data_IF_915851220382
#
_entry.id   IF_915851220382
#
_cell.length_a   1.000
_cell.length_b   1.000
_cell.length_c   1.000
_cell.angle_alpha   90.00
_cell.angle_beta   90.00
_cell.angle_gamma   90.00
#
_symmetry.space_group_name_H-M   'P 1'
#
loop_
_entity.id
_entity.type
_entity.pdbx_description
1 polymer ?
#
# COMPACT_ATOMS: atom_id res chain seq x y z
N UNK A 1 -5.27 -31.96 -1.88
CA UNK A 1 -5.15 -30.21 -1.81
C UNK A 1 -6.49 -30.04 -0.57
N UNK A 2 -6.56 -29.30 0.26
CA UNK A 2 -7.45 -28.89 1.08
C UNK A 2 -8.66 -28.52 0.18
N UNK A 3 -9.94 -28.84 0.36
CA UNK A 3 -11.06 -28.41 0.29
C UNK A 3 -11.37 -27.52 -0.01
N UNK A 4 -10.81 -26.65 0.98
CA UNK A 4 -11.26 -25.10 1.11
C UNK A 4 -10.40 -24.32 -0.62
N UNK A 5 -9.01 -25.04 -0.91
CA UNK A 5 -8.62 -24.47 -1.43
C UNK A 5 -9.42 -24.49 -3.09
N UNK A 6 -9.43 -25.99 -3.39
CA UNK A 6 -10.02 -26.52 -3.93
C UNK A 6 -11.36 -25.50 -4.60
N UNK A 7 -12.35 -25.44 -3.67
CA UNK A 7 -13.88 -23.99 -3.39
C UNK A 7 -13.29 -22.77 -4.26
N UNK A 8 -11.94 -22.44 -3.95
CA UNK A 8 -11.88 -20.75 -3.85
C UNK A 8 -11.09 -20.86 -5.30
N UNK A 9 -10.56 -21.54 -5.49
CA UNK A 9 -9.96 -21.54 -7.40
C UNK A 9 -11.32 -22.28 -8.21
N UNK A 10 -11.71 -23.13 -7.77
CA UNK A 10 -13.52 -22.71 -8.54
C UNK A 10 -14.24 -21.63 -8.98
N UNK A 11 -14.41 -20.95 -7.55
CA UNK A 11 -14.95 -19.15 -7.56
C UNK A 11 -13.96 -18.30 -7.66
N UNK A 12 -12.85 -18.57 -8.21
CA UNK A 12 -12.10 -17.47 -7.57
C UNK A 12 -12.43 -15.86 -7.93
N UNK A 13 -13.05 -15.71 -8.92
CA UNK A 13 -13.40 -14.11 -9.53
C UNK A 13 -14.36 -14.20 -8.36
N UNK A 14 -15.68 -14.64 -8.10
CA UNK A 14 -16.47 -14.28 -6.93
C UNK A 14 -15.58 -14.00 -5.20
N UNK A 15 -14.58 -15.21 -4.87
CA UNK A 15 -13.79 -15.64 -3.97
C UNK A 15 -12.90 -14.13 -3.57
N UNK A 16 -12.45 -13.90 -4.83
CA UNK A 16 -11.45 -12.38 -4.74
C UNK A 16 -12.44 -10.84 -4.36
N UNK A 17 -13.61 -10.93 -5.41
CA UNK A 17 -14.61 -9.95 -5.27
C UNK A 17 -15.01 -10.04 -3.72
N UNK A 18 -15.68 -10.90 -2.95
CA UNK A 18 -16.50 -10.50 -1.75
C UNK A 18 -15.07 -10.87 -0.91
N UNK A 19 -14.36 -11.30 -0.88
CA UNK A 19 -13.03 -10.80 -0.23
C UNK A 19 -12.94 -10.08 0.23
N UNK A 20 -12.22 -9.23 -1.09
CA UNK A 20 -11.67 -7.66 -1.21
C UNK A 20 -12.68 -6.58 -0.73
N UNK A 21 -13.95 -7.32 -0.82
CA UNK A 21 -15.07 -6.36 -0.36
C UNK A 21 -15.28 -6.02 1.06
N UNK A 22 -14.67 -7.24 1.71
CA UNK A 22 -14.70 -7.05 3.03
C UNK A 22 -13.66 -6.90 3.93
N UNK A 23 -12.49 -7.39 3.08
CA UNK A 23 -11.03 -6.73 3.96
C UNK A 23 -10.98 -5.22 4.02
N UNK A 24 -11.40 -4.63 2.30
CA UNK A 24 -11.82 -3.03 2.02
C UNK A 24 -12.73 -2.50 3.16
N UNK A 25 -13.85 -3.30 3.16
CA UNK A 25 -14.45 -1.98 4.07
C UNK A 25 -14.21 -2.26 6.01
N UNK A 26 -13.40 -3.26 6.50
CA UNK A 26 -12.73 -3.35 7.17
C UNK A 26 -11.62 -2.49 7.86
N UNK A 27 -10.95 -2.67 6.47
CA UNK A 27 -9.94 -1.56 6.28
C UNK A 27 -9.92 -0.21 6.49
N UNK A 28 -11.40 0.27 5.60
CA UNK A 28 -12.06 1.48 5.39
C UNK A 28 -12.76 1.50 6.92
N UNK A 29 -12.94 1.39 7.34
CA UNK A 29 -14.00 1.40 8.70
C UNK A 29 -12.93 1.68 9.70
N UNK A 30 -11.87 0.68 9.65
CA UNK A 30 -10.68 0.88 11.04
C UNK A 30 -9.81 2.35 10.54
N UNK A 31 -9.80 2.60 9.17
CA UNK A 31 -8.76 3.35 9.05
C UNK A 31 -9.48 4.92 9.40
N UNK A 32 -10.82 5.04 9.30
CA UNK A 32 -11.52 6.26 9.15
C UNK A 32 -11.62 6.53 11.06
N UNK A 33 -12.33 5.48 11.07
CA UNK A 33 -11.94 5.20 13.07
C UNK A 33 -11.14 5.68 14.22
N UNK A 34 -9.80 5.50 13.19
CA UNK A 34 -8.65 5.26 14.28
C UNK A 34 -7.64 6.72 13.71
N UNK A 35 -8.04 7.11 12.26
CA UNK A 35 -7.25 7.80 11.82
C UNK A 35 -5.90 7.99 11.64
N UNK A 36 -6.09 6.41 10.87
CA UNK A 36 -4.85 5.49 10.38
C UNK A 36 -4.02 6.18 9.15
N UNK A 37 -3.38 7.19 9.15
CA UNK A 37 -2.52 8.01 8.35
C UNK A 37 -0.91 7.98 8.18
N UNK A 38 -0.68 7.59 7.19
CA UNK A 38 1.52 8.14 6.47
C UNK A 38 1.42 9.45 6.95
N UNK A 39 0.71 10.47 5.71
CA UNK A 39 0.98 11.86 6.10
C UNK A 39 0.57 12.17 7.48
N UNK A 40 -0.33 11.93 8.08
CA UNK A 40 -0.41 12.64 9.63
C UNK A 40 0.47 11.64 10.59
N UNK A 41 1.34 10.89 10.78
CA UNK A 41 2.16 9.98 10.61
C UNK A 41 3.36 10.95 10.81
N UNK A 42 3.82 11.53 9.66
CA UNK A 42 5.16 12.22 9.25
C UNK A 42 5.02 13.76 10.02
N UNK A 43 3.61 14.42 9.51
CA UNK A 43 3.75 15.18 10.30
C UNK A 43 3.21 15.66 11.67
N UNK A 44 2.77 14.76 12.31
CA UNK A 44 3.19 14.81 13.95
C UNK A 44 4.20 14.66 14.32
N UNK A 45 4.93 13.47 13.51
CA UNK A 45 6.50 13.10 13.89
C UNK A 45 7.30 14.40 13.96
N UNK A 46 7.22 15.28 12.57
CA UNK A 46 8.03 16.60 12.17
C UNK A 46 7.72 17.84 12.99
N UNK A 47 6.44 18.02 13.01
CA UNK A 47 5.74 19.29 13.93
C UNK A 47 5.60 19.12 15.04
N UNK A 48 4.73 17.90 15.97
CA UNK A 48 4.52 18.07 17.25
C UNK A 48 5.45 17.39 18.15
N UNK A 49 6.25 16.74 17.27
CA UNK A 49 7.37 15.40 18.22
C UNK A 49 6.23 14.14 18.87
N UNK A 50 4.95 14.31 17.92
CA UNK A 50 4.20 12.70 18.47
C UNK A 50 4.63 11.55 17.44
N UNK A 51 5.40 10.29 18.02
CA UNK A 51 5.61 9.31 16.99
C UNK A 51 4.53 8.20 17.34
N UNK A 52 3.63 8.52 18.40
CA UNK A 52 2.74 6.96 17.94
C UNK A 52 1.65 6.90 17.11
N UNK A 53 1.24 7.67 16.54
CA UNK A 53 0.80 7.20 15.01
C UNK A 53 2.20 6.58 14.09
N UNK A 54 3.08 7.31 13.85
CA UNK A 54 4.61 6.63 13.32
C UNK A 54 4.15 5.15 13.60
N UNK A 55 4.39 4.64 15.62
CA UNK A 55 4.64 3.57 15.96
C UNK A 55 3.51 2.99 15.60
N UNK A 56 2.03 3.27 15.16
CA UNK A 56 1.10 2.27 14.69
C UNK A 56 1.34 1.79 13.54
N UNK A 57 2.10 2.45 12.75
CA UNK A 57 2.21 2.10 11.04
C UNK A 57 3.42 1.35 11.10
N UNK A 58 4.09 1.56 11.78
CA UNK A 58 5.41 0.72 11.78
C UNK A 58 4.83 -1.08 12.80
N UNK A 59 3.98 -0.71 13.75
CA UNK A 59 3.48 -2.00 13.67
C UNK A 59 2.51 -2.89 13.64
N UNK A 60 1.90 -1.91 12.45
CA UNK A 60 1.14 -2.44 11.10
C UNK A 60 1.87 -3.55 10.29
N UNK A 61 3.01 -2.59 10.12
CA UNK A 61 4.24 -3.48 8.65
C UNK A 61 4.62 -4.41 9.73
N UNK A 62 5.12 -4.14 10.39
CA UNK A 62 5.61 -5.51 11.67
C UNK A 62 4.70 -6.92 11.52
N UNK A 63 3.38 -6.29 11.86
CA UNK A 63 2.38 -7.38 11.76
C UNK A 63 2.20 -8.70 10.56
N UNK A 64 2.11 -7.41 9.43
CA UNK A 64 2.26 -7.73 8.26
C UNK A 64 3.13 -8.99 7.73
N UNK A 65 4.25 -8.42 8.11
CA UNK A 65 5.95 -8.91 7.74
C UNK A 65 5.87 -10.19 8.45
N UNK A 66 5.57 -10.40 9.92
CA UNK A 66 5.30 -11.69 10.49
C UNK A 66 4.14 -12.64 9.67
N UNK A 67 3.16 -12.54 9.57
CA UNK A 67 1.84 -12.97 9.25
C UNK A 67 2.18 -13.53 7.91
N UNK A 68 2.87 -12.49 7.11
CA UNK A 68 3.23 -12.85 5.73
C UNK A 68 3.98 -14.15 5.18
N UNK A 69 5.10 -13.69 6.28
CA UNK A 69 6.39 -14.85 5.72
C UNK A 69 5.77 -16.09 6.67
N UNK A 70 4.86 -16.19 7.77
CA UNK A 70 4.40 -16.99 8.41
C UNK A 70 3.53 -18.02 7.25
N UNK A 71 2.46 -17.08 6.34
CA UNK A 71 1.84 -17.78 5.64
C UNK A 71 2.82 -18.14 4.22
N UNK A 72 3.93 -17.80 4.22
CA UNK A 72 4.59 -18.26 2.67
C UNK A 72 5.42 -19.37 3.26
N UNK A 73 6.24 -19.33 4.78
CA UNK A 73 6.70 -20.92 5.26
C UNK A 73 5.82 -22.01 5.35
N UNK A 74 4.34 -21.89 5.78
CA UNK A 74 3.57 -22.57 5.64
C UNK A 74 2.63 -23.01 4.23
N UNK A 75 3.55 -22.66 3.18
CA UNK A 75 3.26 -22.96 1.86
C UNK A 75 1.70 -22.66 1.45
N UNK A 76 1.30 -21.37 1.51
CA UNK A 76 0.02 -20.62 1.24
C UNK A 76 -0.13 -20.05 0.43
N UNK A 77 1.52 -19.28 0.47
CA UNK A 77 1.52 -18.00 -0.21
C UNK A 77 2.20 -18.41 -1.27
N UNK A 78 2.45 -18.51 -2.96
CA UNK A 78 3.71 -18.37 -3.44
C UNK A 78 3.93 -16.99 -3.84
N UNK A 79 4.57 -16.03 -2.52
CA UNK A 79 5.01 -14.87 -2.96
C UNK A 79 6.23 -14.37 -3.46
N UNK A 80 7.04 -15.38 -4.33
CA UNK A 80 7.76 -15.37 -4.98
C UNK A 80 7.14 -14.86 -6.66
N UNK A 81 5.66 -15.03 -6.60
CA UNK A 81 4.85 -15.19 -7.59
C UNK A 81 4.40 -13.30 -7.37
N UNK A 82 4.20 -12.46 -6.76
CA UNK A 82 4.48 -11.27 -6.30
C UNK A 82 4.85 -10.23 -7.02
N UNK A 83 4.54 -9.41 -7.13
CA UNK A 83 4.85 -7.97 -7.86
C UNK A 83 6.39 -7.45 -7.58
N UNK A 84 6.09 -7.41 -6.09
CA UNK A 84 7.17 -7.00 -5.12
C UNK A 84 8.53 -7.84 -5.23
N UNK A 85 8.64 -9.00 -5.30
CA UNK A 85 9.69 -10.36 -5.46
C UNK A 85 10.17 -10.24 -7.34
N UNK A 86 10.25 -9.45 -7.89
CA UNK A 86 10.66 -9.76 -9.49
C UNK A 86 11.88 -9.62 -8.88
N UNK A 87 12.68 -10.01 -10.60
CA UNK A 87 14.20 -10.57 -10.33
C UNK A 87 14.82 -9.32 -10.96
N UNK A 88 14.41 -8.36 -11.27
CA UNK A 88 14.81 -6.99 -11.47
C UNK A 88 14.85 -5.92 -10.15
N UNK A 89 15.42 -4.81 -10.26
CA UNK A 89 15.53 -4.40 -8.98
C UNK A 89 15.33 -2.89 -10.09
N UNK A 90 14.24 -1.72 -9.98
CA UNK A 90 13.88 -0.41 -10.70
C UNK A 90 14.06 0.52 -9.49
N UNK A 91 15.50 0.60 -9.05
CA UNK A 91 15.72 1.51 -7.59
C UNK A 91 15.77 2.98 -8.09
N UNK A 92 15.53 3.35 -9.39
CA UNK A 92 15.53 4.55 -9.67
C UNK A 92 13.64 4.96 -9.15
N UNK A 93 12.72 4.68 -10.02
CA UNK A 93 11.52 4.25 -9.64
C UNK A 93 11.13 3.99 -8.64
N UNK A 94 11.52 3.29 -7.70
CA UNK A 94 11.64 3.33 -6.28
C UNK A 94 12.07 4.44 -5.50
N UNK A 95 12.95 5.32 -6.24
CA UNK A 95 13.14 6.38 -5.30
C UNK A 95 12.47 7.86 -5.45
N UNK A 96 13.01 7.91 -6.85
CA UNK A 96 11.73 8.85 -7.42
C UNK A 96 10.76 9.05 -7.59
N UNK A 97 10.05 8.15 -7.38
CA UNK A 97 8.47 7.41 -7.43
C UNK A 97 7.98 7.72 -5.94
N UNK A 98 8.92 6.69 -5.29
CA UNK A 98 8.87 7.15 -3.53
C UNK A 98 8.45 8.94 -3.32
N UNK A 99 9.54 9.65 -3.55
CA UNK A 99 9.80 10.95 -3.29
C UNK A 99 8.82 11.91 -4.00
N UNK A 100 8.39 11.48 -5.12
CA UNK A 100 6.98 12.23 -6.10
C UNK A 100 5.83 12.02 -5.15
N UNK A 101 5.58 10.11 -4.70
CA UNK A 101 4.02 10.30 -4.25
C UNK A 101 4.40 10.91 -3.11
N UNK A 102 5.80 11.00 -2.16
CA UNK A 102 5.65 11.78 -0.66
C UNK A 102 5.30 12.71 -0.61
N UNK A 103 5.88 13.74 -1.00
CA UNK A 103 5.61 14.73 -1.91
C UNK A 103 4.10 15.05 -1.83
N UNK A 104 3.69 14.39 -2.98
CA UNK A 104 2.32 14.50 -3.65
C UNK A 104 1.14 13.87 -2.61
N UNK A 105 1.51 13.38 -1.44
CA UNK A 105 0.45 13.06 -0.63
C UNK A 105 -0.12 13.96 0.44
N UNK A 106 1.34 15.34 0.92
CA UNK A 106 0.98 16.55 1.30
C UNK A 106 0.28 17.48 0.80
N UNK A 107 0.60 17.55 -0.54
CA UNK A 107 -0.47 18.52 -1.19
C UNK A 107 -2.02 17.70 -0.86
N UNK A 108 -1.85 17.04 -1.79
CA UNK A 108 -3.39 16.08 -1.98
C UNK A 108 -4.08 15.88 -0.56
N UNK A 109 -3.48 16.32 0.76
CA UNK A 109 -4.23 16.03 1.84
C UNK A 109 -4.19 14.59 2.63
N UNK A 110 -3.09 13.86 1.68
CA UNK A 110 -3.49 12.43 2.28
C UNK A 110 -3.04 11.22 1.28
N UNK A 111 -2.47 10.44 1.43
CA UNK A 111 -2.43 9.29 0.33
C UNK A 111 -3.53 8.56 0.11
N UNK A 112 -3.49 7.81 -0.89
CA UNK A 112 -4.72 6.98 -1.49
C UNK A 112 -5.91 6.38 -0.36
N UNK A 113 -5.53 5.61 0.21
CA UNK A 113 -5.83 4.82 1.35
C UNK A 113 -6.98 6.11 2.66
N UNK A 114 -5.99 7.19 2.73
CA UNK A 114 -6.43 8.17 3.45
C UNK A 114 -7.89 9.04 2.97
N UNK A 115 -7.30 9.15 1.44
CA UNK A 115 -8.65 9.76 0.98
C UNK A 115 -9.78 9.12 0.32
N UNK A 116 -9.44 7.70 0.29
CA UNK A 116 -10.83 6.59 0.67
C UNK A 116 -11.27 6.85 1.68
N UNK A 117 -10.65 6.73 3.15
CA UNK A 117 -11.40 6.87 3.83
C UNK A 117 -12.15 8.07 4.43
N UNK A 118 -11.60 9.16 3.94
CA UNK A 118 -12.16 10.75 4.01
C UNK A 118 -13.69 11.07 2.87
N UNK A 119 -13.14 10.25 1.52
CA UNK A 119 -14.09 10.45 0.51
C UNK A 119 -15.40 9.49 1.01
N UNK A 120 -15.32 8.32 1.82
CA UNK A 120 -16.03 7.54 2.50
C UNK A 120 -16.88 8.32 3.33
N UNK A 121 -16.23 9.25 4.53
CA UNK A 121 -16.60 9.98 5.26
C UNK A 121 -17.49 11.44 4.57
N UNK A 122 -17.70 11.41 3.68
CA UNK A 122 -18.13 13.23 2.93
C UNK A 122 -17.55 13.79 2.17
N UNK A 123 -16.12 13.49 2.31
CA UNK A 123 -15.14 14.57 1.90
C UNK A 123 -15.13 14.81 0.17
N UNK A 124 -16.03 15.23 -1.00
CA UNK A 124 -15.71 15.77 -2.45
C UNK A 124 -14.96 15.58 -2.59
N UNK A 125 -13.61 16.81 -2.36
CA UNK A 125 -12.28 16.79 -2.30
C UNK A 125 -11.77 15.38 -2.51
N UNK A 126 -11.25 14.61 -1.60
CA UNK A 126 -10.95 13.54 -1.61
C UNK A 126 -11.11 12.89 -2.58
N UNK A 127 -12.53 12.53 -2.89
CA UNK A 127 -13.03 11.74 -4.23
C UNK A 127 -12.75 12.35 -5.38
N UNK A 128 -12.42 14.13 -5.71
CA UNK A 128 -12.01 14.34 -6.89
C UNK A 128 -10.18 13.88 -6.56
N UNK A 129 -9.80 13.90 -6.16
CA UNK A 129 -8.43 13.73 -5.38
C UNK A 129 -7.71 12.24 -6.18
N UNK A 130 -8.97 11.47 -5.71
CA UNK A 130 -8.91 9.42 -6.47
C UNK A 130 -9.14 10.09 -7.19
N UNK A 131 -9.88 10.05 -8.11
CA UNK A 131 -10.22 10.56 -9.75
C UNK A 131 -8.54 11.00 -10.34
N UNK A 132 -8.61 11.85 -10.28
CA UNK A 132 -7.80 12.66 -10.38
C UNK A 132 -6.30 11.77 -10.16
N UNK A 133 -6.16 10.99 -9.33
CA UNK A 133 -4.95 10.17 -9.00
C UNK A 133 -4.77 8.99 -10.01
N UNK A 134 -5.97 8.57 -10.55
CA UNK A 134 -6.74 7.27 -11.24
C UNK A 134 -6.10 7.10 -12.35
N UNK A 135 -6.03 8.61 -12.88
CA UNK A 135 -6.38 9.52 -14.09
C UNK A 135 -4.65 9.14 -14.34
N UNK A 136 -3.77 9.84 -13.57
CA UNK A 136 -2.65 10.36 -13.65
C UNK A 136 -1.77 8.70 -13.25
N UNK A 137 -2.11 8.16 -12.69
CA UNK A 137 -1.47 6.54 -12.66
C UNK A 137 -2.04 5.83 -14.19
N UNK A 138 -2.92 5.74 -14.63
CA UNK A 138 -2.92 4.95 -15.68
C UNK A 138 -2.09 5.68 -16.89
N UNK A 139 -2.17 7.10 -17.21
CA UNK A 139 -1.20 7.94 -18.18
C UNK A 139 0.17 7.34 -17.92
N UNK A 140 0.60 7.14 -16.59
CA UNK A 140 1.87 6.80 -16.31
C UNK A 140 2.02 4.85 -16.21
N UNK A 141 1.27 4.26 -16.43
CA UNK A 141 1.14 2.91 -16.28
C UNK A 141 1.38 2.21 -18.09
N UNK A 142 0.30 2.53 -18.64
CA UNK A 142 0.36 2.71 -20.14
C UNK A 142 -0.01 3.51 -21.05
N UNK A 143 -0.78 4.46 -20.28
CA UNK A 143 -0.71 6.08 -21.00
C UNK A 143 0.05 6.64 -21.62
N UNK A 144 -0.35 8.04 -21.41
CA UNK A 144 1.00 9.19 -22.05
C UNK A 144 2.06 8.87 -21.52
N UNK A 145 2.34 9.01 -20.36
CA UNK A 145 3.42 8.80 -19.86
C UNK A 145 4.51 7.52 -19.43
N UNK A 146 3.70 6.16 -19.96
CA UNK A 146 3.98 5.31 -20.36
C UNK A 146 5.31 4.88 -21.31
N UNK A 147 5.70 5.17 -22.60
CA UNK A 147 6.63 5.00 -22.79
C UNK A 147 7.31 5.97 -21.94
N UNK A 148 7.69 7.02 -21.77
CA UNK A 148 8.80 7.65 -20.80
C UNK A 148 9.20 6.77 -19.25
N UNK A 149 7.93 6.13 -19.11
CA UNK A 149 8.35 5.21 -17.72
C UNK A 149 9.21 3.75 -17.57
N UNK A 150 8.64 3.42 -19.28
CA UNK A 150 9.40 2.36 -19.63
C UNK A 150 10.46 2.50 -19.80
N UNK A 151 11.36 3.52 -20.63
CA UNK A 151 12.50 4.05 -20.91
C UNK A 151 12.92 4.05 -19.75
N UNK A 152 12.66 4.61 -18.35
CA UNK A 152 13.50 5.14 -17.34
C UNK A 152 13.85 3.62 -16.65
N UNK A 153 12.75 2.64 -16.66
CA UNK A 153 12.55 1.53 -15.65
C UNK A 153 14.04 0.86 -16.96
N UNK A 154 13.67 0.56 -17.95
CA UNK A 154 14.55 -0.32 -18.87
C UNK A 154 15.97 0.24 -19.11
N UNK A 155 16.66 1.55 -18.75
CA UNK A 155 17.61 2.42 -18.72
C UNK A 155 18.30 2.10 -17.50
N UNK A 156 17.66 2.18 -16.31
CA UNK A 156 18.13 1.72 -14.47
C UNK A 156 17.43 0.64 -13.76
N UNK A 157 16.99 -0.16 -14.37
CA UNK A 157 16.39 -1.80 -13.83
C UNK A 157 18.10 -2.22 -13.77
N UNK A 158 17.90 -2.72 -12.35
CA UNK A 158 19.57 -3.67 -12.17
C UNK A 158 18.48 -5.26 -12.20
N UNK A 159 19.50 -5.56 -12.95
CA UNK A 159 18.95 -7.16 -13.23
C UNK A 159 19.86 -8.09 -11.91
N UNK A 160 18.88 -8.83 -10.80
CA UNK A 160 19.41 -9.18 -10.06
C UNK A 160 20.55 -10.96 -10.35
N UNK A 161 19.46 -11.42 -11.33
CA UNK A 161 20.53 -12.41 -12.09
C UNK A 161 22.35 -12.30 -12.33
N UNK A 162 22.89 -10.73 -12.65
CA UNK A 162 23.56 -10.84 -12.67
C UNK A 162 24.78 -10.74 -11.57
N UNK A 163 24.36 -10.89 -10.12
CA UNK A 163 24.53 -10.67 -9.19
C UNK A 163 24.36 -12.31 -8.19
N UNK A 164 23.61 -13.18 -9.22
CA UNK A 164 23.22 -14.70 -8.55
C UNK A 164 22.53 -14.48 -7.25
N UNK A 165 21.37 -13.39 -7.83
CA UNK A 165 20.14 -13.15 -6.48
C UNK A 165 19.18 -13.71 -7.26
N UNK A 166 18.49 -14.55 -6.84
CA UNK A 166 16.87 -15.26 -7.46
C UNK A 166 15.78 -14.05 -7.25
N UNK A 167 15.80 -13.16 -6.14
CA UNK A 167 14.78 -12.55 -6.50
C UNK A 167 15.17 -11.11 -5.49
N UNK A 168 14.93 -9.60 -5.45
CA UNK A 168 15.08 -9.05 -4.47
C UNK A 168 14.28 -8.99 -2.91
N UNK A 169 14.18 -9.88 -2.76
CA UNK A 169 14.05 -10.62 -0.60
C UNK A 169 15.22 -10.02 -0.24
N UNK A 170 15.37 -9.25 0.84
CA UNK A 170 16.33 -9.03 1.36
C UNK A 170 16.95 -10.64 2.19
N UNK A 171 16.34 -11.20 2.12
CA UNK A 171 16.29 -13.31 2.95
C UNK A 171 17.18 -13.52 1.46
N UNK A 172 17.22 -13.42 0.73
CA UNK A 172 17.96 -13.92 -0.98
C UNK A 172 19.26 -13.22 -1.27
N UNK A 173 19.10 -12.19 -0.73
CA UNK A 173 20.62 -11.06 -0.38
C UNK A 173 21.34 -11.90 0.42
N UNK A 174 20.64 -11.65 1.89
CA UNK A 174 21.40 -12.35 2.76
C UNK A 174 21.93 -13.86 2.43
N UNK A 175 20.81 -14.58 2.21
CA UNK A 175 21.46 -16.00 1.76
C UNK A 175 22.86 -15.69 0.48
N UNK A 176 22.57 -15.32 -0.13
CA UNK A 176 23.85 -14.84 -1.27
C UNK A 176 25.33 -14.18 -0.63
N UNK A 177 24.92 -13.23 0.40
CA UNK A 177 26.35 -12.90 1.03
C UNK A 177 26.73 -13.63 2.06
N UNK A 178 26.07 -14.39 2.96
CA UNK A 178 26.55 -14.74 4.13
C UNK A 178 26.69 -16.31 3.97
N UNK A 179 26.37 -17.06 2.41
CA UNK A 179 26.46 -18.69 2.24
C UNK A 179 25.52 -19.30 2.97
N UNK A 180 24.32 -18.96 3.50
CA UNK A 180 23.34 -19.64 4.22
C UNK A 180 22.64 -20.04 3.38
N UNK A 181 21.35 -20.88 4.02
CA UNK A 181 20.33 -21.52 3.16
C UNK A 181 19.51 -20.70 2.84
N UNK A 182 18.56 -20.12 1.56
CA UNK A 182 17.65 -19.70 1.26
C UNK A 182 16.65 -19.48 2.19
N UNK A 183 15.87 -20.16 2.92
CA UNK A 183 15.05 -20.45 4.19
C UNK A 183 15.39 -20.16 5.38
N UNK A 184 16.57 -20.41 5.93
CA UNK A 184 17.07 -19.81 6.93
C UNK A 184 17.11 -18.42 6.99
N UNK A 185 17.95 -18.05 5.87
CA UNK A 185 18.34 -16.19 5.72
C UNK A 185 16.76 -15.44 5.45
N UNK A 186 15.77 -16.01 5.11
CA UNK A 186 14.63 -15.37 4.54
C UNK A 186 13.77 -15.30 6.23
N UNK A 187 13.59 -16.00 7.10
CA UNK A 187 13.49 -16.23 8.24
C UNK A 187 14.69 -15.54 9.12
N UNK A 188 15.33 -15.35 9.02
CA UNK A 188 16.85 -14.62 10.08
C UNK A 188 16.34 -13.56 9.59
N UNK A 189 16.15 -12.83 8.61
CA UNK A 189 15.73 -11.71 8.22
C UNK A 189 14.52 -10.62 8.81
N UNK A 190 13.14 -11.82 8.44
CA UNK A 190 12.13 -11.13 9.11
C UNK A 190 12.06 -11.14 10.44
N UNK A 191 12.66 -12.43 11.17
CA UNK A 191 12.73 -12.59 12.36
C UNK A 191 13.44 -11.15 13.39
N UNK A 192 14.69 -10.90 12.56
CA UNK A 192 15.57 -9.64 13.29
C UNK A 192 14.92 -8.34 12.49
N UNK A 193 13.91 -8.42 11.68
CA UNK A 193 13.40 -6.49 11.47
C UNK A 193 11.84 -6.60 11.91
N UNK A 194 11.39 -7.82 12.53
CA UNK A 194 9.84 -7.91 13.33
C UNK A 194 10.36 -7.42 14.87
N UNK A 195 11.34 -8.06 15.32
CA UNK A 195 12.08 -8.06 16.64
C UNK A 195 12.28 -6.72 16.87
N UNK A 196 13.33 -5.83 16.15
CA UNK A 196 13.73 -4.55 15.96
C UNK A 196 12.60 -3.21 15.91
N UNK A 197 11.54 -3.33 14.98
CA UNK A 197 10.28 -3.02 15.09
C UNK A 197 9.53 -3.27 15.66
N UNK A 198 9.12 -4.34 16.46
CA UNK A 198 8.28 -4.41 18.08
C UNK A 198 9.27 -3.91 18.69
N UNK A 199 10.44 -4.09 19.13
CA UNK A 199 10.90 -3.41 19.99
C UNK A 199 11.01 -2.02 20.28
N UNK A 200 11.45 -0.93 18.85
CA UNK A 200 10.83 0.03 18.85
C UNK A 200 9.50 0.54 19.38
N UNK A 201 8.72 -0.08 18.60
CA UNK A 201 6.95 0.04 18.78
C UNK A 201 6.93 -0.35 20.52
N UNK A 202 7.18 -0.69 21.57
CA UNK A 202 6.79 -0.71 22.44
C UNK A 202 7.82 -0.43 23.60
N UNK A 203 9.23 -0.23 23.32
CA UNK A 203 9.76 0.89 24.21
C UNK A 203 9.17 2.11 24.89
N UNK A 204 7.93 2.67 24.31
CA UNK A 204 7.86 3.67 24.54
C UNK A 204 6.08 3.71 25.56
N UNK A 205 6.30 3.33 26.30
CA UNK A 205 4.64 3.24 27.73
C UNK A 205 3.57 4.29 26.74
N UNK A 206 3.51 5.64 26.38
CA UNK A 206 2.68 6.05 25.87
C UNK A 206 2.07 5.41 24.69
N UNK A 207 2.58 5.10 23.45
CA UNK A 207 1.96 3.86 22.78
C UNK A 207 1.68 2.90 22.96
N UNK A 208 2.23 1.89 23.89
CA UNK A 208 1.66 0.78 24.51
C UNK A 208 0.44 1.09 25.41
N UNK A 209 0.24 2.08 25.87
CA UNK A 209 -1.13 2.42 26.44
C UNK A 209 -1.86 2.95 25.64
N UNK A 210 -1.80 3.04 24.49
CA UNK A 210 -2.63 3.59 23.59
C UNK A 210 -3.39 2.65 22.93
N UNK A 211 -5.11 2.20 23.40
CA UNK A 211 -5.63 1.37 22.84
C UNK A 211 -5.99 1.74 20.70
N UNK A 212 -6.06 3.12 20.56
CA UNK A 212 -6.50 3.52 19.41
C UNK A 212 -5.23 2.95 18.41
N UNK A 213 -3.86 3.07 18.96
CA UNK A 213 -3.05 3.08 17.85
C UNK A 213 -2.64 1.38 18.01
N UNK A 214 -2.58 0.97 19.27
CA UNK A 214 -2.68 -0.73 19.14
C UNK A 214 -3.59 -1.18 17.94
N UNK A 215 -4.35 -1.05 18.35
CA UNK A 215 -5.75 -1.44 17.26
C UNK A 215 -6.01 -0.88 16.12
N UNK A 216 -5.34 -0.12 15.45
CA UNK A 216 -4.75 0.57 14.59
C UNK A 216 -3.61 -0.46 13.70
N UNK A 217 -2.49 -0.76 14.40
CA UNK A 217 -1.62 -0.95 14.44
C UNK A 217 -2.01 -2.65 13.24
N UNK A 218 -1.77 -3.73 14.80
CA UNK A 218 -2.63 -4.44 15.02
C UNK A 218 -3.75 -4.97 13.42
N UNK A 219 -4.93 -4.07 13.70
CA UNK A 219 -5.75 -4.80 12.53
C UNK A 219 -5.21 -4.62 11.28
N UNK A 220 -4.53 -3.20 10.88
CA UNK A 220 -4.15 -3.20 9.46
C UNK A 220 -3.19 -4.09 9.08
N UNK A 221 -2.52 -4.50 9.76
CA UNK A 221 -1.36 -5.47 9.78
C UNK A 221 -1.87 -7.10 9.23
N UNK A 222 -3.15 -7.15 10.21
CA UNK A 222 -4.19 -8.57 10.06
C UNK A 222 -4.69 -8.59 8.41
N UNK A 223 -5.35 -7.24 8.72
CA UNK A 223 -5.73 -6.95 7.10
C UNK A 223 -5.21 -7.57 6.01
N UNK A 224 -3.82 -7.12 5.95
CA UNK A 224 -3.08 -6.98 4.85
C UNK A 224 -2.81 -8.70 4.66
N UNK A 225 -2.49 -8.91 5.83
CA UNK A 225 -2.29 -10.88 6.03
C UNK A 225 -3.47 -11.81 5.40
N UNK A 226 -4.44 -11.08 5.98
CA UNK A 226 -5.62 -11.76 5.24
C UNK A 226 -6.14 -11.86 4.02
N UNK A 227 -5.56 -10.40 3.26
CA UNK A 227 -5.42 -10.28 1.13
C UNK A 227 -4.23 -11.00 0.99
N UNK A 228 -3.11 -11.49 1.84
CA UNK A 228 -2.48 -12.46 1.34
C UNK A 228 -2.71 -13.58 1.34
N UNK A 229 -3.26 -14.18 2.61
CA UNK A 229 -3.92 -15.27 2.77
C UNK A 229 -5.11 -16.02 1.44
N UNK A 230 -6.14 -14.90 1.14
CA UNK A 230 -7.34 -15.03 0.35
C UNK A 230 -6.65 -15.15 -1.17
N UNK A 231 -5.73 -14.53 -1.68
CA UNK A 231 -4.87 -14.28 -2.72
C UNK A 231 -3.70 -15.38 -3.11
N UNK A 232 -3.46 -15.61 -1.57
CA UNK A 232 -2.42 -16.99 -2.71
C UNK A 232 -3.45 -18.22 -1.80
N UNK A 233 -4.73 -18.56 -1.60
CA UNK A 233 -5.61 -19.53 -1.51
C UNK A 233 -5.83 -19.63 -3.07
N UNK A 234 -6.35 -18.87 -3.07
CA UNK A 234 -6.66 -18.43 -4.69
C UNK A 234 -6.02 -18.60 -5.88
N UNK A 235 -4.94 -18.80 -5.69
CA UNK A 235 -4.00 -18.71 -6.89
C UNK A 235 -3.91 -19.99 -7.43
N UNK A 236 -3.90 -20.03 -8.81
CA UNK A 236 -3.92 -21.18 -9.80
C UNK A 236 -2.83 -20.90 -10.70
N UNK A 237 -1.87 -21.46 -10.76
CA UNK A 237 -0.39 -21.35 -11.74
C UNK A 237 -1.21 -21.66 -12.91
N UNK A 238 -1.84 -22.81 -13.52
CA UNK A 238 -2.68 -23.35 -14.19
C UNK A 238 -3.84 -23.10 -15.42
N UNK A 239 -4.55 -21.84 -14.79
CA UNK A 239 -5.40 -20.99 -15.10
C UNK A 239 -4.93 -19.90 -16.08
N UNK A 240 -5.81 -19.84 -17.01
CA UNK A 240 -5.85 -19.30 -18.59
C UNK A 240 -5.40 -17.58 -17.99
N UNK A 241 -5.78 -17.13 -17.05
CA UNK A 241 -5.31 -16.04 -16.59
C UNK A 241 -4.54 -15.52 -14.98
N UNK A 242 -3.64 -16.13 -15.03
CA UNK A 242 -3.36 -16.70 -13.31
C UNK A 242 -3.20 -15.42 -12.67
N UNK A 243 -3.81 -14.60 -11.72
CA UNK A 243 -3.77 -13.93 -10.71
C UNK A 243 -3.29 -13.69 -9.85
N UNK A 244 -1.81 -12.84 -9.95
CA UNK A 244 -0.90 -12.64 -8.80
C UNK A 244 -1.45 -12.63 -7.50
N UNK A 245 -0.45 -13.51 -6.94
CA UNK A 245 -0.89 -12.78 -5.19
C UNK A 245 -0.72 -11.37 -4.88
N UNK A 246 -1.49 -11.28 -4.34
CA UNK A 246 -1.10 -9.46 -3.99
C UNK A 246 -2.11 -9.34 -2.46
N UNK A 247 -1.67 -8.53 -1.79
CA UNK A 247 -2.74 -7.99 -0.54
C UNK A 247 -3.09 -6.14 -1.12
N UNK A 248 -3.25 -5.46 0.12
CA UNK A 248 -4.11 -4.02 0.00
C UNK A 248 -2.67 -3.35 -0.37
N UNK A 249 -3.74 -2.43 -1.76
CA UNK A 249 -2.88 -1.66 -2.21
C UNK A 249 -3.55 -0.64 -2.86
N UNK A 250 -3.21 0.73 -2.97
CA UNK A 250 -4.28 2.09 -3.42
C UNK A 250 -4.56 2.62 -4.56
N UNK A 251 -2.84 2.80 -5.07
CA UNK A 251 -2.96 3.35 -6.57
C UNK A 251 -3.24 3.24 -7.90
N UNK A 252 -2.86 2.09 -8.00
CA UNK A 252 -3.26 0.85 -9.14
C UNK A 252 -5.21 0.63 -9.11
N UNK A 253 -5.37 0.02 -7.92
CA UNK A 253 -6.73 0.07 -7.88
C UNK A 253 -7.67 1.06 -7.83
N UNK A 254 -7.35 2.10 -7.99
CA UNK A 254 -8.26 3.17 -7.85
C UNK A 254 -8.26 3.43 -9.30
N UNK A 255 -7.29 3.67 -9.78
CA UNK A 255 -7.34 3.64 -11.84
C UNK A 255 -7.96 2.27 -12.41
N UNK A 256 -7.95 1.05 -12.13
CA UNK A 256 -8.63 -0.01 -12.39
C UNK A 256 -10.03 0.19 -12.04
N UNK A 257 -10.30 0.81 -10.69
CA UNK A 257 -12.16 1.28 -10.48
C UNK A 257 -12.46 2.04 -11.07
N UNK A 258 -12.21 2.96 -12.35
CA UNK A 258 -12.61 3.93 -12.97
C UNK A 258 -12.68 3.26 -14.44
N UNK A 259 -11.57 1.96 -14.42
CA UNK A 259 -11.70 1.64 -15.53
C UNK A 259 -12.96 0.64 -15.99
N UNK A 260 -13.13 -0.05 -14.21
CA UNK A 260 -14.10 -1.15 -14.08
C UNK A 260 -15.66 -0.50 -14.15
N UNK A 261 -15.55 0.75 -14.00
CA UNK A 261 -17.03 1.51 -14.01
C UNK A 261 -17.74 1.51 -15.55
N UNK A 262 -16.54 2.11 -16.33
CA UNK A 262 -16.83 2.36 -17.67
C UNK A 262 -16.91 1.23 -18.64
N UNK A 263 -16.14 0.08 -17.83
CA UNK A 263 -16.42 -1.46 -19.15
C UNK A 263 -16.72 -2.26 -18.25
N UNK A 264 -17.47 -2.05 -16.89
CA UNK A 264 -17.79 -3.07 -16.47
C UNK A 264 -18.60 -4.49 -17.12
N UNK A 265 -19.54 -4.23 -17.96
CA UNK A 265 -20.15 -5.24 -18.72
C UNK A 265 -18.81 -6.08 -20.14
N UNK A 266 -18.12 -5.47 -20.00
CA UNK A 266 -16.86 -6.32 -20.87
C UNK A 266 -15.93 -7.19 -19.41
N UNK A 267 -15.84 -6.29 -18.20
CA UNK A 267 -14.47 -6.80 -16.69
C UNK A 267 -15.11 -7.93 -16.13
N UNK A 268 -16.52 -7.63 -16.21
CA UNK A 268 -17.37 -8.95 -15.37
C UNK A 268 -16.87 -8.31 -13.63
N UNK A 269 -17.23 -9.11 -12.71
CA UNK A 269 -17.04 -8.96 -11.48
C UNK A 269 -15.94 -8.12 -11.37
N UNK A 270 -15.80 -7.25 -10.02
CA UNK A 270 -14.59 -6.81 -9.97
C UNK A 270 -13.48 -7.43 -9.36
N UNK A 271 -11.94 -7.09 -9.54
CA UNK A 271 -11.23 -7.78 -8.97
C UNK A 271 -10.38 -7.40 -7.78
N UNK A 272 -9.99 -8.52 -6.93
CA UNK A 272 -9.58 -8.11 -5.42
C UNK A 272 -9.59 -6.52 -5.06
N UNK A 273 -8.54 -6.17 -5.85
CA UNK A 273 -8.42 -4.54 -5.75
C UNK A 273 -9.08 -3.55 -6.20
N UNK A 274 -10.14 -3.75 -7.00
CA UNK A 274 -11.03 -2.75 -6.95
C UNK A 274 -12.18 -3.10 -6.67
N UNK A 275 -12.62 -4.58 -5.93
CA UNK A 275 -13.09 -4.84 -3.92
C UNK A 275 -12.86 -3.79 -3.24
N UNK A 276 -11.53 -4.03 -2.92
CA UNK A 276 -10.57 -3.01 -1.85
C UNK A 276 -11.07 -1.41 -2.18
N UNK A 277 -11.57 -1.29 -3.12
CA UNK A 277 -11.52 0.41 -2.99
C UNK A 277 -13.12 0.54 -2.88
N UNK A 278 -14.11 -0.38 -2.89
CA UNK A 278 -15.38 0.03 -2.72
C UNK A 278 -16.00 -0.67 -1.05
N UNK A 279 -15.03 -1.48 -1.01
CA UNK A 279 -14.92 -2.33 0.73
C UNK A 279 -14.59 -0.82 1.11
N UNK A 280 -13.46 0.37 1.06
CA UNK A 280 -13.09 0.74 1.74
C UNK A 280 -14.01 2.18 2.01
N UNK A 281 -14.48 2.69 0.43
CA UNK A 281 -15.62 3.67 1.15
C UNK A 281 -16.98 3.18 1.86
N UNK A 282 -17.36 2.00 1.61
CA UNK A 282 -18.18 1.58 2.24
C UNK A 282 -17.81 1.46 3.63
N UNK A 283 -16.76 0.69 4.22
CA UNK A 283 -16.48 0.67 5.52
C UNK A 283 -16.05 1.88 6.27
N UNK A 284 -15.67 2.94 5.43
CA UNK A 284 -15.76 4.39 6.30
C UNK A 284 -16.79 5.16 6.28
N UNK A 285 -17.68 5.11 5.22
CA UNK A 285 -18.96 5.81 4.94
C UNK A 285 -20.08 5.15 6.46
N UNK A 286 -19.71 4.18 6.74
CA UNK A 286 -20.46 3.51 7.67
C UNK A 286 -20.00 3.85 9.02
N UNK A 287 -18.60 3.74 9.10
CA UNK A 287 -18.39 4.54 10.58
C UNK A 287 -18.52 5.96 10.79
N UNK A 288 -18.12 6.73 9.57
CA UNK A 288 -18.47 7.98 9.86
C UNK A 288 -19.92 8.09 10.05
N UNK A 289 -20.82 7.11 9.72
CA UNK A 289 -22.15 7.54 9.89
C UNK A 289 -22.59 6.98 11.40
N UNK A 290 -21.88 6.28 11.43
CA UNK A 290 -22.14 5.70 13.48
C UNK A 290 -21.73 6.30 14.28
N UNK A 291 -20.66 7.02 13.93
CA UNK A 291 -19.87 8.14 14.65
C UNK A 291 -20.12 9.25 14.56
N UNK A 292 -21.63 9.81 13.97
CA UNK A 292 -22.31 10.80 13.35
C UNK A 292 -21.42 11.91 12.84
N UNK A 293 -20.19 11.88 12.21
CA UNK A 293 -19.22 12.44 11.83
C UNK A 293 -19.68 12.87 10.17
N UNK A 294 -20.53 11.99 9.77
CA UNK A 294 -20.28 12.02 7.84
C UNK A 294 -20.80 13.80 8.00
N UNK A 295 -20.16 14.06 6.89
CA UNK A 295 -20.68 16.09 6.45
C UNK A 295 -19.95 15.58 5.20
N UNK A 296 -21.14 16.71 4.32
CA UNK A 296 -20.34 16.70 2.97
C UNK A 296 -19.77 18.02 2.81
N UNK A 297 -17.92 17.94 2.28
CA UNK A 297 -17.26 18.78 2.60
C UNK A 297 -16.57 19.32 0.72
N UNK A 298 -16.32 20.38 -0.02
CA UNK A 298 -15.93 20.58 -0.80
C UNK A 298 -14.87 21.42 -0.83
N UNK A 299 -14.33 22.01 -1.54
CA UNK A 299 -12.87 22.77 -1.56
C UNK A 299 -13.33 24.48 -1.27
N UNK A 300 -11.96 24.62 -0.92
CA UNK A 300 -12.45 25.77 -0.29
C UNK A 300 -12.26 27.08 -1.16
N UNK A 301 -11.43 27.01 -2.15
CA UNK A 301 -11.08 28.32 -3.17
C UNK A 301 -10.34 27.54 -3.98
N UNK A 302 -9.95 28.17 -5.33
CA UNK A 302 -9.11 27.53 -6.68
C UNK A 302 -7.87 26.71 -6.22
N UNK A 303 -7.48 27.96 -5.25
CA UNK A 303 -5.69 27.62 -4.75
C UNK A 303 -5.67 26.28 -4.22
N UNK A 304 -6.76 26.23 -2.96
CA UNK A 304 -6.90 24.51 -2.71
C UNK A 304 -6.91 23.45 -3.72
N UNK A 305 -8.16 23.77 -4.51
CA UNK A 305 -8.15 22.58 -5.58
C UNK A 305 -6.88 22.35 -6.46
N UNK A 306 -6.29 23.65 -6.79
CA UNK A 306 -5.14 23.28 -7.55
C UNK A 306 -3.98 22.46 -7.09
N UNK A 307 -3.98 23.19 -5.42
CA UNK A 307 -2.94 22.11 -4.90
C UNK A 307 -2.83 20.50 -4.52
N UNK A 308 -4.18 20.76 -3.99
CA UNK A 308 -4.61 19.29 -3.91
C UNK A 308 -4.62 18.53 -5.65
N UNK A 309 -5.17 18.51 -6.38
CA UNK A 309 -5.67 18.15 -7.64
C UNK A 309 -3.46 17.88 -7.91
N UNK A 310 -2.94 18.67 -7.96
CA UNK A 310 -1.04 18.87 -8.48
C UNK A 310 -0.90 17.40 -7.76
N UNK A 311 -0.43 17.25 -6.24
CA UNK A 311 -0.54 16.91 -5.39
C UNK A 311 -1.43 14.97 -5.71
N UNK A 312 -2.17 15.19 -6.57
CA UNK A 312 -2.84 14.20 -6.48
C UNK A 312 -1.99 13.29 -8.00
N UNK A 313 -1.85 14.34 -8.70
CA UNK A 313 -1.30 13.66 -10.13
C UNK A 313 0.61 13.18 -9.52
N UNK A 314 0.97 13.84 -9.07
CA UNK A 314 2.42 13.78 -8.45
C UNK A 314 2.03 12.23 -7.66
N UNK A 315 1.52 11.99 -6.82
CA UNK A 315 0.93 11.19 -6.30
C UNK A 315 0.55 9.40 -7.04
N UNK A 316 -0.17 9.84 -8.07
CA UNK A 316 -0.31 9.05 -9.65
C UNK A 316 0.50 8.74 -10.21
N UNK A 317 1.56 9.69 -10.58
CA UNK A 317 3.02 8.83 -11.26
C UNK A 317 3.65 8.65 -10.71
N UNK A 318 3.80 9.05 -9.00
CA UNK A 318 5.23 8.51 -8.18
C UNK A 318 4.66 7.28 -8.16
N UNK A 319 3.26 6.91 -7.84
CA UNK A 319 2.83 5.87 -7.49
C UNK A 319 2.68 4.29 -8.33
N UNK A 320 2.74 4.83 -9.51
CA UNK A 320 3.41 3.53 -10.46
C UNK A 320 5.00 3.34 -10.87
N UNK A 321 5.44 4.61 -11.10
CA UNK A 321 6.98 4.41 -10.37
C UNK A 321 7.82 3.70 -9.75
N UNK A 322 7.15 3.75 -8.34
CA UNK A 322 7.27 3.33 -7.18
C UNK A 322 6.64 1.80 -7.10
N UNK A 323 6.07 1.71 -7.62
CA UNK A 323 5.04 0.27 -7.86
C UNK A 323 3.88 -0.11 -6.69
N UNK A 324 3.93 0.96 -6.58
CA UNK A 324 2.86 1.04 -4.55
C UNK A 324 2.29 2.10 -4.47
N UNK A 325 1.63 2.57 -3.66
CA UNK A 325 1.41 3.37 -2.29
C UNK A 325 2.07 3.03 -0.98
N UNK A 326 1.58 3.90 -0.08
CA UNK A 326 2.10 3.85 0.98
C UNK A 326 1.85 2.44 1.85
N UNK A 327 0.18 1.83 1.61
CA UNK A 327 -0.07 0.65 2.27
C UNK A 327 0.52 -0.55 1.21
N UNK A 328 0.83 -0.11 0.09
CA UNK A 328 1.35 -0.76 -1.05
C UNK A 328 2.27 -1.61 -0.57
N UNK A 329 3.87 -0.45 -0.67
CA UNK A 329 4.70 -0.77 -0.45
C UNK A 329 5.11 -0.85 0.76
N UNK A 330 4.77 0.25 1.99
CA UNK A 330 4.96 0.59 3.00
C UNK A 330 4.53 -0.51 4.43
N UNK A 331 3.38 -1.34 4.01
CA UNK A 331 3.54 -2.51 4.66
C UNK A 331 2.94 -3.97 4.00
N UNK A 332 2.42 -4.04 2.58
CA UNK A 332 2.35 -5.05 2.04
C UNK A 332 3.64 -5.14 1.31
N UNK A 333 4.28 -4.60 0.32
CA UNK A 333 5.88 -4.95 0.05
C UNK A 333 6.42 -4.90 1.09
N UNK A 334 6.76 -4.15 2.06
CA UNK A 334 7.73 -4.54 3.28
C UNK A 334 7.44 -6.10 3.90
N UNK A 335 6.38 -6.48 3.87
CA UNK A 335 5.82 -7.86 4.83
C UNK A 335 6.63 -9.41 3.89
N UNK A 336 6.39 -8.85 2.15
CA UNK A 336 7.78 -9.29 1.29
C UNK A 336 9.33 -9.69 1.59
N UNK A 337 9.50 -8.14 2.79
CA UNK A 337 10.90 -8.23 2.76
C UNK A 337 11.32 -7.30 0.96
N UNK A 338 10.95 -7.40 0.39
CA UNK A 338 11.01 -7.24 -0.78
C UNK A 338 12.10 -5.55 -0.44
N UNK A 339 13.66 -5.16 -1.56
CA UNK A 339 14.21 -4.42 -1.00
C UNK A 339 13.92 -3.00 -1.85
N UNK A 340 13.33 -3.03 -2.87
CA UNK A 340 12.43 -2.23 -3.32
C UNK A 340 11.51 -1.55 -2.19
N UNK A 341 10.86 -2.15 -1.60
CA UNK A 341 9.89 -1.48 -0.70
C UNK A 341 10.08 -1.02 0.14
N UNK A 342 11.27 -1.38 1.06
CA UNK A 342 12.15 -0.37 1.99
C UNK A 342 12.66 0.79 1.35
N UNK A 343 13.23 0.69 -0.01
CA UNK A 343 13.77 2.17 -0.90
C UNK A 343 12.45 3.14 -0.92
N UNK A 344 11.36 2.33 -1.44
CA UNK A 344 10.40 3.35 -1.39
C UNK A 344 9.42 4.28 -0.43
N UNK A 345 9.69 2.96 0.58
CA UNK A 345 9.02 3.88 2.68
C UNK A 345 10.04 4.74 2.52
N UNK A 346 11.28 4.62 2.59
CA UNK A 346 12.33 5.31 2.89
C UNK A 346 12.14 7.01 1.89
N UNK A 347 11.79 6.72 0.18
CA UNK A 347 11.68 7.86 -0.31
C UNK A 347 10.12 8.29 -0.13
N UNK A 348 9.16 7.78 0.33
CA UNK A 348 8.22 8.09 0.42
C UNK A 348 7.89 9.08 1.83
N UNK A 349 8.72 8.33 2.95
CA UNK A 349 8.79 9.14 4.37
C UNK A 349 9.63 10.84 3.89
N UNK A 350 10.71 10.22 3.19
CA UNK A 350 11.92 11.89 3.03
C UNK A 350 10.81 12.86 1.89
N UNK A 351 9.84 12.29 1.15
CA UNK A 351 8.88 13.14 0.11
C UNK A 351 8.07 13.78 0.67
N UNK A 352 7.58 13.08 1.99
CA UNK A 352 6.73 13.55 2.87
C UNK A 352 6.93 14.78 3.59
N UNK A 353 8.05 14.63 4.35
CA UNK A 353 9.29 15.49 5.29
C UNK A 353 9.08 16.82 4.52
N UNK A 354 9.46 16.79 3.08
CA UNK A 354 10.16 17.77 2.17
C UNK A 354 8.61 18.47 2.13
N UNK A 355 7.45 17.73 1.54
CA UNK A 355 6.29 18.35 1.33
C UNK A 355 5.50 18.71 2.68
N UNK A 356 5.77 19.04 3.85
CA UNK A 356 5.47 19.32 5.12
C UNK A 356 6.18 20.91 5.12
N UNK A 357 7.20 20.43 4.79
CA UNK A 357 8.06 21.50 4.68
C UNK A 357 7.96 22.97 3.92
N UNK A 358 7.67 22.51 2.69
CA UNK A 358 7.06 23.66 1.81
C UNK A 358 6.08 23.49 1.71
N UNK A 359 4.84 23.04 2.74
CA UNK A 359 3.69 23.61 3.13
C UNK A 359 3.80 24.46 3.39
N UNK A 360 4.60 24.47 4.97
CA UNK A 360 4.15 25.52 6.12
C UNK A 360 5.13 26.72 5.36
N UNK A 361 6.37 26.32 4.47
CA UNK A 361 6.44 27.82 4.09
C UNK A 361 5.85 28.52 3.36
N UNK A 362 4.73 27.99 2.38
CA UNK A 362 3.59 28.41 1.57
C UNK A 362 2.53 29.08 2.63
N UNK A 363 2.68 28.87 3.54
CA UNK A 363 1.29 29.09 3.99
C UNK A 363 2.05 30.48 5.37
N UNK A 364 2.93 30.11 5.65
CA UNK A 364 3.37 31.46 6.29
C UNK A 364 3.54 32.76 5.13
N UNK A 365 3.31 32.85 3.79
CA UNK A 365 3.76 33.71 3.08
C UNK A 365 2.14 34.50 3.03
#
# INVERSE_FOLDING_TARGET
MDPLRELLIAHQPLALALGGLVLGFLFGALTYRTNFCTMGAISDMTTFGDRRRFRAWMLAAATALVGTQGLAAAGIVPLEQSMYLAPSLNWVGHVVGGLMFGFGMVFAGGCPSRNLARAGGGDLRALLTLIVLGIAAYMAMGGLLGPARAWLEGATALPLAELRIPTQSLGDVAAVLTGASPAAAKLASAALIAVAVFAYCFMDGRFASSPTHLWSGFGVGLIVVAGWALTGLAWDELADRPTAPISLTYVRPVGDTLEWLERMTALGLPGFGVATVFGALFGAFLAARLMGRFKLTSFTGPADTLRSLSGASLMGIGGVLALGCTIGQGITGVSTLAVGSFLTLAAIVVGGIAGVRALERWSSV
#
